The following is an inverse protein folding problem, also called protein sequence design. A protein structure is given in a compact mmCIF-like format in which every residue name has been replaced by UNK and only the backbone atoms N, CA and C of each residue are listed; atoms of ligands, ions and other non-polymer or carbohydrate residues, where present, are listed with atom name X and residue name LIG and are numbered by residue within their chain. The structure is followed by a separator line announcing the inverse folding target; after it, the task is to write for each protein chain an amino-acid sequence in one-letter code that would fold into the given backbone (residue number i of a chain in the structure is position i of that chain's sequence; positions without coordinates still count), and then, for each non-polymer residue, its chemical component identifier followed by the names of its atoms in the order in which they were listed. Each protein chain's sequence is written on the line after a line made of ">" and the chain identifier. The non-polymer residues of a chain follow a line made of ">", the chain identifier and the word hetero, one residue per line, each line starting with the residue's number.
data_IF_476593324195
#
_entry.id   IF_476593324195
#
_cell.length_a   1.000
_cell.length_b   1.000
_cell.length_c   1.000
_cell.angle_alpha   90.00
_cell.angle_beta   90.00
_cell.angle_gamma   90.00
#
_symmetry.space_group_name_H-M   'P 1'
#
loop_
_entity.id
_entity.type
_entity.pdbx_description
1 polymer ?
#
# COMPACT_ATOMS: atom_id res chain seq x y z
N UNK A 1 33.10 -54.98 65.08
CA UNK A 1 34.18 -53.89 63.87
C UNK A 1 32.80 -53.25 62.86
N UNK A 2 32.00 -52.49 62.86
CA UNK A 2 31.29 -51.99 61.65
C UNK A 2 31.54 -50.86 60.75
N UNK A 3 32.46 -51.20 59.80
CA UNK A 3 32.60 -50.12 58.67
C UNK A 3 31.54 -49.29 58.43
N UNK A 4 31.41 -47.88 58.82
CA UNK A 4 30.32 -47.45 57.96
C UNK A 4 31.00 -46.46 56.76
N UNK A 5 30.39 -47.04 55.38
CA UNK A 5 30.49 -46.45 54.35
C UNK A 5 30.22 -45.31 53.94
N UNK A 6 30.17 -43.95 53.79
CA UNK A 6 29.16 -43.14 53.35
C UNK A 6 29.00 -42.79 52.30
N UNK A 7 28.31 -42.19 51.88
CA UNK A 7 27.72 -42.91 50.06
C UNK A 7 28.12 -41.16 49.67
N UNK A 8 29.55 -41.28 48.82
CA UNK A 8 30.38 -39.89 48.20
C UNK A 8 29.41 -39.47 46.77
N UNK A 9 28.29 -39.77 46.85
CA UNK A 9 27.32 -39.87 45.52
C UNK A 9 26.74 -38.46 45.39
N UNK A 10 25.95 -38.22 46.72
CA UNK A 10 25.08 -37.09 46.49
C UNK A 10 25.69 -35.48 46.46
N UNK A 11 26.98 -35.11 46.55
CA UNK A 11 27.61 -34.16 46.24
C UNK A 11 27.72 -33.99 44.68
N UNK A 12 28.17 -34.71 43.65
CA UNK A 12 28.14 -34.46 42.64
C UNK A 12 27.37 -33.48 41.80
N UNK A 13 25.79 -34.75 42.05
CA UNK A 13 24.47 -34.28 41.23
C UNK A 13 24.33 -32.93 41.77
N UNK A 14 24.54 -32.36 43.07
CA UNK A 14 24.26 -30.98 43.60
C UNK A 14 24.60 -29.83 42.89
N UNK A 15 26.22 -30.09 42.21
CA UNK A 15 27.04 -29.36 41.56
C UNK A 15 26.92 -29.46 39.92
N UNK A 16 26.00 -30.54 40.17
CA UNK A 16 25.70 -30.82 38.17
C UNK A 16 24.53 -29.66 37.99
N UNK A 17 23.43 -29.72 38.88
CA UNK A 17 22.34 -28.79 39.06
C UNK A 17 22.54 -27.78 39.30
N UNK A 18 23.28 -27.20 39.78
CA UNK A 18 23.52 -25.35 39.78
C UNK A 18 24.21 -25.14 38.89
N UNK A 19 25.02 -25.93 37.91
CA UNK A 19 25.76 -25.73 36.70
C UNK A 19 24.71 -25.49 35.42
N UNK A 20 23.72 -26.66 35.66
CA UNK A 20 22.87 -26.44 34.70
C UNK A 20 21.38 -25.26 34.91
N UNK A 21 21.08 -24.86 35.91
CA UNK A 21 20.44 -23.57 36.01
C UNK A 21 21.53 -22.15 36.07
N UNK A 22 22.36 -22.16 36.10
CA UNK A 22 23.42 -21.23 35.79
C UNK A 22 23.69 -20.86 34.49
N UNK A 23 23.79 -22.08 34.05
CA UNK A 23 23.54 -21.91 32.53
C UNK A 23 22.21 -21.46 31.54
N UNK A 24 21.24 -21.94 31.95
CA UNK A 24 20.12 -21.62 31.99
C UNK A 24 20.00 -20.09 31.68
N UNK A 25 20.29 -19.43 32.94
CA UNK A 25 20.20 -17.93 33.02
C UNK A 25 21.23 -16.96 32.17
N UNK A 26 22.19 -17.54 31.32
CA UNK A 26 22.83 -16.74 30.62
C UNK A 26 22.25 -16.70 29.45
N UNK A 27 21.35 -17.33 29.33
CA UNK A 27 20.43 -17.21 27.76
C UNK A 27 19.63 -16.34 27.51
N UNK A 28 19.27 -15.11 27.82
CA UNK A 28 18.66 -14.43 27.97
C UNK A 28 19.62 -13.10 27.84
N UNK A 29 20.16 -13.47 26.35
CA UNK A 29 20.74 -12.25 26.02
C UNK A 29 19.56 -11.44 24.96
N UNK A 30 19.34 -10.42 25.18
CA UNK A 30 18.43 -9.29 24.73
C UNK A 30 19.00 -9.37 23.43
N UNK A 31 18.23 -10.21 22.83
CA UNK A 31 18.38 -9.38 21.13
C UNK A 31 18.38 -8.06 21.17
N UNK A 32 19.33 -7.13 20.91
CA UNK A 32 19.00 -5.58 21.23
C UNK A 32 18.31 -5.45 19.83
N UNK A 33 17.07 -4.58 19.96
CA UNK A 33 16.25 -4.24 19.01
C UNK A 33 16.92 -2.95 18.25
N UNK A 34 17.49 -3.78 17.09
CA UNK A 34 18.30 -2.90 15.85
C UNK A 34 17.67 -1.70 15.53
N UNK A 35 18.22 -0.42 14.88
CA UNK A 35 17.32 0.82 14.90
C UNK A 35 17.25 0.43 13.25
N UNK A 36 15.97 0.79 12.67
CA UNK A 36 15.92 0.85 11.79
C UNK A 36 15.66 2.41 10.84
N UNK A 37 15.85 3.18 11.58
CA UNK A 37 15.98 5.05 11.24
C UNK A 37 16.04 5.66 12.28
N UNK A 38 15.95 6.95 11.66
CA UNK A 38 15.46 8.36 12.55
C UNK A 38 14.64 8.72 12.28
N UNK A 39 13.95 9.76 13.28
CA UNK A 39 12.67 10.44 12.78
C UNK A 39 12.79 12.02 13.59
N UNK A 40 12.50 12.98 12.69
CA UNK A 40 12.77 14.51 13.33
C UNK A 40 11.81 15.35 13.02
N UNK A 41 11.14 16.19 14.03
CA UNK A 41 10.21 16.81 13.59
C UNK A 41 10.48 18.18 14.40
N UNK A 42 9.83 19.43 13.30
CA UNK A 42 9.83 20.96 14.20
C UNK A 42 8.36 20.84 14.57
N UNK A 43 8.44 20.75 16.09
CA UNK A 43 6.90 20.59 17.14
C UNK A 43 7.06 19.12 17.29
N UNK A 44 5.68 18.79 17.77
CA UNK A 44 5.08 17.78 18.83
C UNK A 44 5.08 16.53 17.46
N UNK A 45 5.43 15.79 18.03
CA UNK A 45 5.75 14.57 17.77
C UNK A 45 5.54 13.56 18.62
N UNK A 46 5.14 12.23 18.56
CA UNK A 46 4.54 11.41 19.31
C UNK A 46 5.32 10.02 18.32
N UNK A 47 6.03 9.11 19.37
CA UNK A 47 7.20 8.04 18.78
C UNK A 47 6.57 6.95 20.05
N UNK A 48 5.98 5.97 19.30
CA UNK A 48 5.24 4.90 20.45
C UNK A 48 4.56 5.60 21.50
N UNK A 49 3.65 6.37 21.49
CA UNK A 49 3.39 7.11 22.39
C UNK A 49 3.75 8.24 23.46
N UNK A 50 5.62 8.04 23.30
CA UNK A 50 6.18 9.40 24.15
C UNK A 50 6.08 10.46 22.61
N UNK A 51 5.74 11.40 23.99
CA UNK A 51 6.31 13.19 23.20
C UNK A 51 7.64 13.42 22.94
N UNK A 52 7.89 13.58 21.61
CA UNK A 52 9.39 13.81 21.42
C UNK A 52 9.32 14.95 20.80
N UNK A 53 10.11 16.07 21.23
CA UNK A 53 10.75 17.44 20.76
C UNK A 53 12.24 17.08 19.71
N UNK A 54 12.35 17.33 18.62
CA UNK A 54 13.53 17.36 18.12
C UNK A 54 13.27 15.76 17.06
N UNK A 55 14.83 14.82 17.85
CA UNK A 55 14.99 13.76 17.18
C UNK A 55 14.35 12.41 17.92
N UNK A 56 14.07 11.22 17.37
CA UNK A 56 13.79 10.11 17.80
C UNK A 56 14.55 8.72 16.76
N UNK A 57 15.04 7.94 17.90
CA UNK A 57 15.38 6.64 17.23
C UNK A 57 14.01 5.84 16.74
N UNK A 58 14.12 5.22 15.43
CA UNK A 58 13.04 4.06 15.21
C UNK A 58 13.34 3.04 14.96
N UNK A 59 12.81 1.89 15.57
CA UNK A 59 12.76 0.62 15.53
C UNK A 59 11.47 0.04 14.56
N UNK A 60 11.59 -1.54 14.59
CA UNK A 60 10.76 -2.27 13.79
C UNK A 60 9.59 -1.97 14.33
N UNK A 61 7.87 -1.86 13.94
CA UNK A 61 7.32 -1.38 14.37
C UNK A 61 6.61 -0.19 14.97
N UNK A 62 7.70 0.84 15.25
CA UNK A 62 7.51 2.22 15.81
C UNK A 62 6.38 2.78 15.06
N UNK A 63 5.58 3.25 16.18
CA UNK A 63 4.33 4.14 15.61
C UNK A 63 4.29 5.50 15.91
N UNK A 64 4.59 6.02 14.65
CA UNK A 64 4.36 8.09 14.65
C UNK A 64 3.66 8.31 14.32
N UNK A 65 3.01 9.47 15.21
CA UNK A 65 2.09 9.92 14.93
C UNK A 65 2.32 11.85 14.96
N UNK A 66 1.68 12.12 13.80
CA UNK A 66 2.32 13.88 14.02
C UNK A 66 0.95 14.84 14.61
N UNK A 67 0.94 15.58 15.36
CA UNK A 67 0.28 16.49 15.56
C UNK A 67 0.00 17.87 14.64
N UNK A 68 0.29 19.21 14.99
CA UNK A 68 0.27 20.39 14.06
C UNK A 68 1.85 20.63 13.57
N UNK A 69 2.91 19.30 13.88
CA UNK A 69 3.76 19.59 12.80
C UNK A 69 3.77 18.48 12.20
N UNK A 70 4.93 18.57 10.67
CA UNK A 70 4.88 17.80 9.39
C UNK A 70 6.00 16.75 10.65
N UNK A 71 6.41 15.89 10.21
CA UNK A 71 7.60 14.75 10.82
C UNK A 71 8.00 14.05 9.32
N UNK A 72 9.91 14.04 9.26
CA UNK A 72 10.88 13.68 8.43
C UNK A 72 11.19 12.02 9.11
N UNK A 73 10.90 11.02 8.05
CA UNK A 73 11.83 10.23 8.79
C UNK A 73 12.65 9.78 7.63
N UNK A 74 14.30 9.42 8.42
CA UNK A 74 15.00 8.98 7.33
C UNK A 74 15.37 7.36 8.34
N UNK A 75 15.46 6.78 6.99
CA UNK A 75 15.77 4.89 7.51
C UNK A 75 16.96 4.58 6.83
N UNK A 76 17.81 3.62 7.27
CA UNK A 76 18.77 2.94 7.54
C UNK A 76 19.39 2.72 5.51
N UNK A 77 18.27 2.35 4.91
CA UNK A 77 18.50 1.79 3.82
C UNK A 77 18.10 2.83 2.50
N UNK A 78 18.21 4.57 3.04
CA UNK A 78 18.25 5.71 1.97
C UNK A 78 16.65 6.20 1.87
N UNK A 79 15.19 5.31 2.85
CA UNK A 79 14.17 5.74 2.25
C UNK A 79 13.96 7.12 3.02
N UNK A 80 13.22 8.31 2.59
CA UNK A 80 12.67 9.18 3.27
C UNK A 80 11.38 9.11 3.27
N UNK A 81 10.98 9.64 4.62
CA UNK A 81 9.24 9.66 4.33
C UNK A 81 8.95 11.48 5.26
N UNK A 82 8.20 11.95 4.57
CA UNK A 82 7.53 13.24 5.11
C UNK A 82 6.34 12.66 5.72
N UNK A 83 5.97 12.93 7.06
CA UNK A 83 4.44 12.59 7.87
C UNK A 83 3.99 13.83 7.72
N UNK A 84 2.73 14.46 7.25
CA UNK A 84 2.16 15.60 6.92
C UNK A 84 1.58 15.54 8.45
N UNK A 85 1.02 17.15 8.79
CA UNK A 85 0.24 17.23 10.08
C UNK A 85 -0.75 15.99 10.20
N UNK A 86 -1.14 16.11 11.46
CA UNK A 86 -2.60 14.94 11.33
C UNK A 86 -2.47 13.75 11.08
N UNK A 87 -0.92 13.19 10.89
CA UNK A 87 -0.94 11.92 10.31
C UNK A 87 -0.20 10.95 11.56
N UNK A 88 -0.76 9.75 11.07
CA UNK A 88 -0.50 8.32 11.93
C UNK A 88 0.08 7.02 11.19
N UNK A 89 0.92 6.77 11.48
CA UNK A 89 1.62 5.36 10.72
C UNK A 89 2.44 4.29 11.73
N UNK A 90 2.44 3.26 11.06
CA UNK A 90 3.61 1.94 11.96
C UNK A 90 4.37 1.65 10.35
N UNK A 91 5.60 2.11 11.33
CA UNK A 91 6.96 1.81 10.75
C UNK A 91 7.23 0.81 10.67
N UNK A 92 7.80 0.11 9.91
CA UNK A 92 8.42 -1.51 9.76
C UNK A 92 9.49 -0.89 8.61
N UNK A 93 10.91 -2.27 8.87
CA UNK A 93 11.87 -1.92 8.08
C UNK A 93 11.64 -1.79 6.29
N UNK A 94 10.85 -2.17 6.18
CA UNK A 94 9.99 -2.60 4.52
C UNK A 94 9.00 -1.71 4.06
N UNK A 95 8.09 -1.39 4.93
CA UNK A 95 7.39 -0.46 4.58
C UNK A 95 6.55 0.53 6.03
N UNK A 96 5.57 1.30 5.51
CA UNK A 96 4.83 2.31 6.02
C UNK A 96 3.33 1.62 6.03
N UNK A 97 2.71 1.45 7.55
CA UNK A 97 1.18 1.01 7.25
C UNK A 97 0.76 2.56 7.73
N UNK A 98 0.17 3.34 6.66
CA UNK A 98 -0.60 4.45 6.84
C UNK A 98 -2.33 4.51 7.75
N UNK A 99 -2.00 4.70 8.87
CA UNK A 99 -3.56 4.43 9.14
C UNK A 99 -4.44 5.42 9.46
N UNK A 100 -3.68 6.94 9.19
CA UNK A 100 -4.41 8.39 9.12
C UNK A 100 -3.50 9.51 8.08
N UNK A 101 -4.17 9.91 7.82
CA UNK A 101 -3.70 11.43 7.04
C UNK A 101 -2.67 11.62 5.68
N UNK A 102 -1.64 11.70 5.66
CA UNK A 102 -0.78 11.82 4.50
C UNK A 102 0.52 11.75 4.42
N UNK A 103 1.18 11.03 3.89
CA UNK A 103 2.49 10.35 4.07
C UNK A 103 3.20 10.85 2.29
N UNK A 104 4.39 11.62 2.38
CA UNK A 104 4.99 11.82 0.81
C UNK A 104 6.24 10.60 0.99
N UNK A 105 7.02 9.76 -0.09
CA UNK A 105 8.07 8.47 0.16
C UNK A 105 8.86 9.48 -0.70
N UNK A 106 10.16 9.38 -0.75
CA UNK A 106 11.34 9.29 -1.33
C UNK A 106 11.99 8.33 -1.14
N UNK A 107 12.06 7.34 -2.21
CA UNK A 107 12.98 5.95 -2.17
C UNK A 107 13.48 5.38 -3.75
N UNK A 108 15.06 5.44 -3.18
CA UNK A 108 15.66 4.43 -3.99
C UNK A 108 15.56 3.05 -4.07
N UNK A 109 14.65 2.57 -3.48
CA UNK A 109 14.68 1.45 -2.76
C UNK A 109 12.99 0.86 -2.88
N UNK A 110 12.83 -0.64 -2.44
CA UNK A 110 11.33 -1.42 -2.87
C UNK A 110 10.34 -0.85 -1.74
N UNK A 111 10.76 0.23 -0.66
CA UNK A 111 9.78 0.01 0.20
C UNK A 111 8.55 0.98 -0.09
N UNK A 112 7.73 -0.35 0.48
CA UNK A 112 5.99 -0.16 0.15
C UNK A 112 5.25 1.00 1.19
N UNK A 113 4.62 1.52 1.08
CA UNK A 113 2.92 2.31 1.86
C UNK A 113 1.88 1.56 1.54
N UNK A 114 1.32 1.39 2.34
CA UNK A 114 0.44 0.26 3.04
C UNK A 114 -0.71 1.36 3.48
N UNK A 115 -2.10 1.61 2.79
CA UNK A 115 -2.96 2.43 3.50
C UNK A 115 -4.50 1.68 3.19
N UNK A 116 -5.16 1.38 3.87
CA UNK A 116 -6.86 1.18 3.64
C UNK A 116 -6.89 -0.04 2.85
N UNK A 117 -5.53 -1.70 3.39
CA UNK A 117 -5.81 -2.47 1.93
C UNK A 117 -5.39 -2.33 0.99
N UNK A 118 -4.77 -1.16 0.46
CA UNK A 118 -3.92 -0.97 -0.72
C UNK A 118 -2.06 -0.85 -0.55
N UNK A 119 -1.61 -1.75 -1.29
CA UNK A 119 -0.53 -1.63 -1.52
C UNK A 119 0.55 -0.58 -2.01
N UNK A 120 1.11 0.37 -2.03
CA UNK A 120 1.16 1.30 -3.34
C UNK A 120 3.03 1.12 -3.35
N UNK A 121 3.77 0.13 -3.87
CA UNK A 121 4.64 0.23 -4.73
C UNK A 121 5.76 0.95 -5.56
N UNK A 122 6.57 1.49 -5.26
CA UNK A 122 7.47 2.37 -6.21
C UNK A 122 7.79 1.33 -7.31
N UNK A 123 7.75 1.78 -8.68
CA UNK A 123 8.31 0.43 -9.70
C UNK A 123 9.79 0.79 -10.23
N UNK A 124 9.95 2.34 -10.48
CA UNK A 124 11.22 2.87 -10.45
C UNK A 124 12.14 3.13 -9.12
N UNK A 125 13.69 3.12 -9.34
CA UNK A 125 14.21 3.56 -8.14
C UNK A 125 14.34 5.28 -8.64
N UNK A 126 14.24 5.86 -7.69
CA UNK A 126 14.69 7.49 -7.46
C UNK A 126 13.02 7.55 -7.11
N UNK A 127 11.94 6.79 -7.01
CA UNK A 127 10.72 7.30 -7.09
C UNK A 127 10.30 8.04 -5.94
N UNK A 128 9.20 9.26 -5.90
CA UNK A 128 8.48 9.91 -5.32
C UNK A 128 7.28 10.40 -5.27
N UNK A 129 6.56 10.62 -4.25
CA UNK A 129 5.46 10.15 -4.83
C UNK A 129 4.64 10.61 -3.55
N UNK A 130 3.31 10.84 -3.16
CA UNK A 130 2.39 10.94 -1.96
C UNK A 130 1.05 10.02 -1.71
N UNK A 131 1.07 9.58 -0.83
CA UNK A 131 -0.18 8.46 -0.15
C UNK A 131 -1.17 9.03 0.37
N UNK A 132 -2.29 9.61 0.39
CA UNK A 132 -3.35 10.20 1.65
C UNK A 132 -4.38 9.28 1.77
N UNK A 133 -4.89 8.89 3.29
CA UNK A 133 -6.23 8.51 3.49
C UNK A 133 -6.97 9.32 3.60
N UNK A 134 -7.98 9.92 2.81
CA UNK A 134 -9.35 11.09 2.89
C UNK A 134 -10.44 10.53 3.91
N UNK A 135 -10.99 11.18 4.29
CA UNK A 135 -12.11 10.83 4.57
C UNK A 135 -13.12 9.63 3.81
N UNK A 136 -14.49 8.68 4.61
CA UNK A 136 -14.68 7.62 3.98
C UNK A 136 -13.69 6.50 2.94
N UNK A 137 -12.61 6.29 3.81
CA UNK A 137 -11.66 5.54 3.32
C UNK A 137 -11.22 5.47 2.06
N UNK A 138 -10.79 6.21 1.74
CA UNK A 138 -10.41 7.03 0.02
C UNK A 138 -8.73 7.09 0.28
N UNK A 139 -8.26 6.06 -0.62
CA UNK A 139 -6.89 6.44 -0.64
C UNK A 139 -6.42 7.02 -2.02
N UNK A 140 -5.51 8.25 -2.05
CA UNK A 140 -5.38 9.00 -3.11
C UNK A 140 -3.67 8.67 -2.98
N UNK A 141 -3.14 8.30 -3.93
CA UNK A 141 -2.25 8.14 -4.52
C UNK A 141 -1.51 9.16 -5.72
N UNK A 142 -0.88 10.13 -5.66
CA UNK A 142 0.04 10.84 -6.60
C UNK A 142 1.32 10.64 -6.65
N UNK A 143 1.98 10.21 -8.03
CA UNK A 143 3.57 10.06 -8.16
C UNK A 143 3.59 11.71 -8.47
N UNK A 144 5.46 11.84 -8.52
CA UNK A 144 5.70 13.13 -8.61
C UNK A 144 7.15 12.88 -9.10
N UNK A 145 7.62 11.99 -9.25
CA UNK A 145 8.75 11.19 -9.83
C UNK A 145 8.68 9.45 -9.88
N UNK A 146 8.97 9.14 -11.16
CA UNK A 146 8.62 7.68 -11.13
C UNK A 146 7.21 7.04 -11.37
N UNK A 147 6.93 6.05 -10.97
CA UNK A 147 5.65 5.30 -11.00
C UNK A 147 5.30 4.49 -10.20
N UNK A 148 4.14 4.29 -9.52
CA UNK A 148 3.42 3.55 -8.67
C UNK A 148 2.87 2.56 -8.99
N UNK A 149 2.78 1.53 -8.37
CA UNK A 149 1.95 0.01 -8.82
C UNK A 149 1.39 0.11 -7.36
N UNK A 150 0.04 0.29 -7.34
CA UNK A 150 -0.99 -0.02 -6.44
C UNK A 150 -1.42 -1.42 -6.42
N UNK A 151 -1.71 -1.97 -5.74
CA UNK A 151 -2.54 -3.51 -5.00
C UNK A 151 -3.34 -3.50 -4.23
N UNK A 152 -4.10 -4.52 -4.18
CA UNK A 152 -5.01 -5.39 -3.14
C UNK A 152 -3.98 -6.06 -2.17
N UNK A 153 -4.45 -6.37 -0.89
CA UNK A 153 -3.76 -7.58 -0.12
C UNK A 153 -3.19 -8.70 -0.83
N UNK A 154 -4.50 -8.94 -1.65
CA UNK A 154 -4.30 -10.24 -2.43
C UNK A 154 -3.01 -9.87 -3.70
N UNK A 155 -2.44 -8.87 -3.79
CA UNK A 155 -1.55 -8.75 -4.94
C UNK A 155 -1.65 -8.34 -6.41
N UNK A 156 -3.85 -8.09 -6.40
CA UNK A 156 -3.70 -7.91 -7.82
C UNK A 156 -3.34 -6.15 -7.81
N UNK A 157 -3.25 -6.25 -9.16
CA UNK A 157 -2.56 -4.70 -9.75
C UNK A 157 -3.67 -3.56 -10.38
N UNK A 158 -4.08 -2.73 -9.28
CA UNK A 158 -5.27 -1.74 -9.60
C UNK A 158 -4.93 -0.66 -10.68
N UNK A 159 -3.77 -0.05 -10.03
CA UNK A 159 -3.15 0.71 -11.10
C UNK A 159 -1.70 0.73 -11.37
N UNK A 160 -1.14 1.34 -12.34
CA UNK A 160 0.23 2.19 -12.46
C UNK A 160 0.44 3.65 -12.64
N UNK A 161 0.32 4.12 -11.35
CA UNK A 161 0.56 5.79 -11.44
C UNK A 161 1.57 6.09 -12.05
N UNK A 162 1.48 7.16 -13.04
CA UNK A 162 2.46 7.65 -13.60
C UNK A 162 3.14 9.01 -13.06
N UNK A 163 4.27 9.34 -13.09
CA UNK A 163 4.45 10.44 -12.57
C UNK A 163 3.34 12.45 -13.24
N UNK A 164 3.01 12.73 -12.43
CA UNK A 164 2.21 13.82 -12.50
C UNK A 164 0.95 13.47 -12.53
N UNK A 165 0.47 12.19 -11.97
CA UNK A 165 -1.03 11.87 -12.51
C UNK A 165 -1.22 11.45 -10.55
N UNK A 166 -2.58 11.81 -10.59
CA UNK A 166 -3.27 11.23 -8.80
C UNK A 166 -4.44 10.27 -9.05
N UNK A 167 -4.51 9.66 -8.56
CA UNK A 167 -5.41 7.99 -8.57
C UNK A 167 -6.11 8.05 -7.58
N UNK A 168 -7.43 7.89 -7.46
CA UNK A 168 -8.04 7.73 -6.07
C UNK A 168 -8.65 6.25 -6.53
N UNK A 169 -8.40 5.64 -4.86
CA UNK A 169 -8.74 3.92 -4.67
C UNK A 169 -10.15 4.44 -3.51
N UNK A 170 -11.06 3.42 -3.49
CA UNK A 170 -12.24 3.95 -2.52
C UNK A 170 -12.29 2.15 -2.39
N UNK A 171 -12.34 1.76 -1.10
CA UNK A 171 -12.75 0.72 -1.01
C UNK A 171 -14.42 1.05 0.09
N UNK A 172 -15.51 -0.27 -0.51
CA UNK A 172 -16.64 0.19 -0.27
C UNK A 172 -16.92 -0.92 1.43
N UNK A 173 -17.55 -0.78 2.38
CA UNK A 173 -17.68 -1.53 3.13
C UNK A 173 -18.77 -2.55 2.82
N UNK A 174 -18.36 -4.10 2.98
CA UNK A 174 -19.19 -5.26 2.40
C UNK A 174 -18.24 -5.41 1.48
N UNK A 175 -17.68 -4.38 0.22
CA UNK A 175 -17.42 -5.18 -1.16
C UNK A 175 -16.46 -5.84 -0.96
N UNK A 176 -17.09 -7.75 -1.66
CA UNK A 176 -15.17 -8.21 -2.43
C UNK A 176 -14.51 -7.77 -3.22
N UNK A 177 -12.88 -7.31 -2.38
CA UNK A 177 -11.94 -6.61 -3.33
C UNK A 177 -12.17 -6.96 -4.22
N UNK A 178 -11.92 -8.16 -4.64
CA UNK A 178 -11.91 -8.73 -6.20
C UNK A 178 -12.79 -8.14 -7.26
N UNK A 179 -13.54 -7.26 -6.84
CA UNK A 179 -14.82 -7.02 -7.82
C UNK A 179 -14.21 -5.35 -8.75
N UNK A 180 -14.46 -5.54 -9.68
CA UNK A 180 -13.53 -4.41 -11.09
C UNK A 180 -14.78 -3.51 -11.46
N UNK A 181 -15.09 -2.40 -11.80
CA UNK A 181 -15.43 -1.51 -13.09
C UNK A 181 -14.31 -0.53 -13.05
N UNK A 182 -14.17 -0.38 -14.19
CA UNK A 182 -13.75 0.55 -14.71
C UNK A 182 -13.22 0.45 -16.01
N UNK A 183 -13.14 1.91 -17.22
CA UNK A 183 -13.22 1.80 -18.47
C UNK A 183 -11.48 1.52 -19.21
N UNK A 184 -11.65 1.46 -20.21
CA UNK A 184 -10.45 1.26 -21.04
C UNK A 184 -10.70 0.61 -22.63
N UNK A 185 -9.96 0.63 -23.20
CA UNK A 185 -9.30 0.42 -24.85
C UNK A 185 -9.68 -1.29 -25.02
N UNK A 186 -10.18 -1.80 -25.30
CA UNK A 186 -10.29 -3.51 -25.95
C UNK A 186 -9.04 -3.41 -27.15
N UNK A 187 -8.24 -4.35 -26.81
CA UNK A 187 -7.73 -4.97 -27.71
C UNK A 187 -7.36 -6.49 -28.13
N UNK A 188 -7.17 -6.95 -29.07
CA UNK A 188 -6.80 -8.35 -29.42
C UNK A 188 -4.80 -8.74 -29.16
N UNK A 189 -4.69 -9.92 -28.81
CA UNK A 189 -3.36 -10.13 -29.65
C UNK A 189 -3.00 -11.71 -28.96
N UNK A 190 -2.30 -12.27 -30.06
CA UNK A 190 -2.01 -13.49 -29.99
C UNK A 190 -3.36 -14.76 -29.08
N UNK A 191 -5.00 -14.14 -29.78
CA UNK A 191 -5.90 -15.36 -29.49
C UNK A 191 -6.26 -15.35 -28.02
N UNK A 192 -5.96 -13.84 -27.80
CA UNK A 192 -6.51 -12.89 -26.28
C UNK A 192 -6.84 -12.16 -26.10
N UNK A 193 -8.03 -11.62 -25.48
CA UNK A 193 -8.76 -10.28 -25.42
C UNK A 193 -8.09 -9.29 -24.42
N UNK A 194 -8.18 -8.21 -24.33
CA UNK A 194 -6.87 -7.79 -23.39
C UNK A 194 -8.10 -5.82 -23.04
N UNK A 195 -7.99 -5.69 -22.00
CA UNK A 195 -8.47 -4.33 -21.56
C UNK A 195 -7.37 -3.67 -20.79
N UNK A 196 -7.14 -2.62 -21.36
CA UNK A 196 -5.73 -1.62 -20.97
C UNK A 196 -6.67 -0.30 -20.61
N UNK A 197 -6.68 -0.14 -19.72
CA UNK A 197 -7.02 1.18 -18.39
C UNK A 197 -6.49 2.46 -18.92
N UNK A 198 -7.02 3.53 -18.58
CA UNK A 198 -6.93 4.94 -18.50
C UNK A 198 -5.31 4.83 -17.71
N UNK A 199 -4.97 4.28 -16.28
CA UNK A 199 -4.10 3.99 -15.46
C UNK A 199 -2.83 2.85 -16.50
N UNK A 200 -3.16 2.36 -17.82
CA UNK A 200 -1.91 1.80 -18.54
C UNK A 200 -2.02 0.49 -18.12
N UNK A 201 -2.73 0.02 -16.99
CA UNK A 201 -3.03 -1.26 -16.51
C UNK A 201 -3.87 -2.41 -17.72
N UNK A 202 -3.17 -3.60 -17.71
CA UNK A 202 -3.77 -4.44 -18.71
C UNK A 202 -4.26 -5.82 -18.42
N UNK A 203 -5.29 -5.87 -18.92
CA UNK A 203 -5.99 -6.98 -17.96
C UNK A 203 -6.39 -7.90 -18.82
N UNK A 204 -6.12 -9.39 -18.56
CA UNK A 204 -6.81 -10.50 -19.49
C UNK A 204 -8.39 -10.76 -19.73
N UNK A 205 -9.31 -10.94 -20.83
CA UNK A 205 -10.89 -10.70 -20.54
C UNK A 205 -11.05 -11.52 -20.63
N UNK A 206 -12.07 -12.55 -19.66
CA UNK A 206 -12.61 -13.98 -19.36
C UNK A 206 -13.81 -13.86 -19.80
N UNK A 207 -14.29 -14.84 -19.72
CA UNK A 207 -16.30 -15.24 -19.13
C UNK A 207 -17.04 -14.32 -20.02
N UNK A 208 -16.21 -13.40 -21.09
CA UNK A 208 -17.50 -13.34 -21.96
C UNK A 208 -16.62 -12.82 -22.94
N UNK A 209 -17.38 -12.89 -24.40
CA UNK A 209 -17.04 -12.73 -26.02
C UNK A 209 -16.99 -11.14 -25.71
N UNK A 210 -15.10 -11.01 -26.29
CA UNK A 210 -15.08 -9.03 -26.37
C UNK A 210 -14.64 -9.05 -27.92
N UNK A 211 -14.85 -9.91 -28.61
CA UNK A 211 -14.89 -9.77 -30.28
C UNK A 211 -15.51 -8.34 -30.85
N UNK A 212 -16.51 -8.25 -30.49
CA UNK A 212 -17.20 -7.41 -31.27
C UNK A 212 -16.86 -5.84 -30.31
N UNK A 213 -15.74 -5.32 -29.34
CA UNK A 213 -15.30 -4.54 -28.81
C UNK A 213 -14.36 -4.15 -29.09
N UNK A 214 -13.50 -4.98 -30.32
CA UNK A 214 -12.00 -4.74 -30.37
C UNK A 214 -11.54 -3.32 -31.04
N UNK A 215 -10.77 -2.63 -30.60
CA UNK A 215 -10.51 -1.09 -30.85
C UNK A 215 -11.23 -0.19 -30.19
N UNK A 216 -12.22 -0.49 -29.23
CA UNK A 216 -13.27 0.27 -28.59
C UNK A 216 -12.85 0.63 -27.34
N UNK A 217 -13.78 1.71 -26.97
CA UNK A 217 -13.55 2.42 -24.91
C UNK A 217 -14.38 1.70 -25.10
N UNK A 218 -14.25 1.08 -24.00
CA UNK A 218 -15.79 0.30 -22.90
C UNK A 218 -15.65 0.54 -21.90
N UNK A 219 -17.17 0.34 -20.92
CA UNK A 219 -17.07 0.38 -19.53
C UNK A 219 -17.03 -0.81 -18.88
N UNK A 220 -16.36 -1.24 -17.98
CA UNK A 220 -16.44 -2.96 -17.96
C UNK A 220 -16.74 -3.29 -16.42
N UNK A 221 -17.62 -4.42 -16.06
CA UNK A 221 -17.44 -4.77 -14.54
C UNK A 221 -17.40 -5.86 -14.42
N UNK A 222 -16.85 -6.71 -13.26
CA UNK A 222 -16.59 -7.85 -13.66
C UNK A 222 -15.80 -8.34 -12.44
N UNK A 223 -15.12 -9.43 -12.14
CA UNK A 223 -14.46 -10.11 -11.04
C UNK A 223 -12.90 -10.38 -11.61
N UNK A 224 -12.03 -9.41 -10.78
CA UNK A 224 -10.38 -9.73 -10.28
C UNK A 224 -10.14 -11.36 -9.93
N UNK A 225 -9.29 -11.94 -10.81
CA UNK A 225 -8.59 -13.03 -9.93
C UNK A 225 -7.21 -12.82 -10.64
N UNK A 226 -6.61 -13.10 -9.73
CA UNK A 226 -5.00 -13.35 -9.41
C UNK A 226 -4.25 -14.06 -10.77
N UNK A 227 -3.36 -13.27 -10.99
CA UNK A 227 -2.59 -14.27 -11.80
C UNK A 227 -1.65 -15.23 -11.20
N UNK A 228 -1.10 -16.04 -11.77
CA UNK A 228 0.32 -16.91 -11.08
C UNK A 228 1.32 -15.90 -10.33
N UNK A 229 1.71 -16.23 -8.86
CA UNK A 229 3.25 -16.12 -8.50
C UNK A 229 4.13 -15.80 -9.21
N UNK A 230 4.53 -14.22 -9.50
CA UNK A 230 6.10 -14.46 -10.42
C UNK A 230 5.73 -13.50 -11.86
N UNK A 231 4.37 -13.24 -12.33
CA UNK A 231 4.25 -12.33 -12.88
C UNK A 231 4.56 -11.18 -12.91
N UNK A 232 5.48 -10.44 -14.07
CA UNK A 232 5.78 -9.23 -13.79
C UNK A 232 4.63 -8.39 -14.07
N UNK A 233 5.10 -6.88 -12.37
CA UNK A 233 3.98 -5.72 -12.76
C UNK A 233 3.95 -5.06 -14.27
N UNK A 234 2.49 -4.90 -14.50
CA UNK A 234 2.37 -4.43 -15.99
C UNK A 234 2.05 -5.66 -16.73
N UNK A 235 2.69 -6.98 -16.54
CA UNK A 235 2.38 -7.72 -17.39
C UNK A 235 0.67 -8.42 -17.57
N UNK A 236 0.51 -9.03 -18.71
CA UNK A 236 -1.10 -9.73 -18.74
C UNK A 236 -1.37 -10.71 -17.74
N UNK A 237 -1.02 -10.69 -16.51
CA UNK A 237 -1.53 -11.49 -15.57
C UNK A 237 -2.72 -11.62 -14.72
N UNK A 238 -2.87 -10.77 -14.60
CA UNK A 238 -4.40 -10.17 -13.87
C UNK A 238 -5.63 -10.70 -15.04
N UNK A 239 -6.53 -11.80 -14.33
CA UNK A 239 -7.84 -12.44 -15.14
C UNK A 239 -8.90 -11.27 -14.96
N UNK A 240 -9.84 -10.69 -15.86
CA UNK A 240 -10.37 -10.03 -15.49
C UNK A 240 -11.31 -11.00 -15.98
N UNK A 241 -12.50 -11.62 -15.13
CA UNK A 241 -13.75 -12.34 -16.12
C UNK A 241 -15.02 -11.21 -15.57
N UNK A 242 -15.60 -10.97 -16.96
CA UNK A 242 -16.52 -10.00 -17.70
C UNK A 242 -18.00 -10.39 -17.01
N UNK A 243 -18.66 -9.77 -16.34
CA UNK A 243 -20.22 -9.79 -15.88
C UNK A 243 -20.71 -8.87 -17.22
N UNK A 244 -20.33 -7.25 -17.06
CA UNK A 244 -20.86 -6.34 -18.23
C UNK A 244 -19.74 -5.93 -18.72
N UNK A 245 -20.21 -5.32 -19.93
CA UNK A 245 -19.33 -4.80 -20.75
C UNK A 245 -20.18 -3.92 -21.91
N UNK A 246 -20.05 -2.68 -21.98
CA UNK A 246 -20.81 -1.50 -23.08
C UNK A 246 -19.66 -0.47 -23.60
N UNK A 247 -20.32 0.09 -24.63
CA UNK A 247 -19.89 1.28 -25.48
C UNK A 247 -19.26 2.33 -24.22
N UNK A 248 -18.46 3.03 -24.35
CA UNK A 248 -18.22 4.63 -23.95
C UNK A 248 -18.24 5.21 -24.63
N UNK A 249 -19.71 5.38 -25.17
CA UNK A 249 -19.88 6.15 -26.39
C UNK A 249 -20.61 7.60 -25.71
N UNK A 250 -20.52 8.73 -26.19
CA UNK A 250 -21.68 9.94 -25.44
C UNK A 250 -22.46 10.64 -25.51
N UNK A 251 -23.56 9.05 -26.23
CA UNK A 251 -25.03 8.87 -26.66
C UNK A 251 -25.95 8.16 -25.76
N UNK A 252 -25.23 7.72 -24.37
CA UNK A 252 -26.37 6.79 -23.75
C UNK A 252 -25.81 6.27 -22.37
N UNK A 253 -25.30 7.07 -21.86
CA UNK A 253 -24.67 6.79 -20.94
C UNK A 253 -25.18 7.06 -19.28
N UNK A 254 -25.71 5.65 -18.74
CA UNK A 254 -26.11 5.96 -17.17
C UNK A 254 -25.40 6.92 -16.40
N UNK A 255 -26.09 7.00 -15.58
CA UNK A 255 -25.49 8.44 -14.33
C UNK A 255 -23.98 7.74 -13.68
N UNK A 256 -23.79 6.20 -13.42
CA UNK A 256 -22.90 5.84 -13.07
C UNK A 256 -21.60 5.74 -14.11
N UNK A 257 -21.80 5.85 -15.29
CA UNK A 257 -20.90 5.55 -16.22
C UNK A 257 -20.19 6.99 -16.65
N UNK A 258 -20.75 7.82 -16.17
CA UNK A 258 -20.37 9.47 -16.27
C UNK A 258 -18.87 9.44 -15.10
N UNK A 259 -19.24 8.56 -14.23
CA UNK A 259 -18.01 8.69 -12.91
C UNK A 259 -16.42 8.25 -13.24
N UNK A 260 -17.16 6.88 -14.22
CA UNK A 260 -15.93 5.64 -14.45
C UNK A 260 -14.36 6.45 -15.40
N UNK A 261 -15.50 7.32 -16.54
CA UNK A 261 -14.24 7.82 -17.56
C UNK A 261 -13.25 9.21 -16.86
N UNK A 262 -13.73 9.23 -15.21
CA UNK A 262 -12.42 10.03 -14.31
C UNK A 262 -11.14 9.98 -14.25
N UNK A 263 -10.90 8.57 -14.04
CA UNK A 263 -10.03 7.88 -13.58
C UNK A 263 -9.90 7.11 -12.37
N UNK A 264 -11.34 7.21 -11.92
CA UNK A 264 -11.70 6.50 -10.83
C UNK A 264 -11.91 5.06 -10.65
N UNK A 265 -11.34 4.10 -10.25
CA UNK A 265 -11.02 2.63 -10.03
C UNK A 265 -12.10 1.90 -8.86
N UNK A 266 -13.09 1.45 -8.75
CA UNK A 266 -14.05 1.27 -7.69
C UNK A 266 -13.46 -0.42 -7.65
N UNK A 267 -12.83 -0.56 -6.28
CA UNK A 267 -12.58 -1.71 -6.28
C UNK A 267 -14.05 -2.42 -5.04
N UNK A 268 -15.03 -2.96 -5.61
CA UNK A 268 -16.00 -3.46 -4.46
C UNK A 268 -17.42 -3.47 -5.17
N UNK A 269 -18.20 -4.48 -5.44
CA UNK A 269 -19.63 -4.28 -5.51
C UNK A 269 -20.65 -3.39 -4.61
N UNK A 270 -21.04 -2.24 -5.02
CA UNK A 270 -22.58 -1.75 -4.50
C UNK A 270 -22.57 -0.63 -5.17
N UNK A 271 -23.59 0.01 -5.21
CA UNK A 271 -24.27 1.53 -5.60
C UNK A 271 -23.45 2.62 -4.90
N UNK A 272 -22.21 2.75 -4.85
CA UNK A 272 -22.00 4.21 -4.25
C UNK A 272 -21.61 5.37 -5.02
N UNK A 273 -21.77 6.21 -4.24
CA UNK A 273 -21.85 7.73 -4.97
C UNK A 273 -20.54 7.74 -5.21
N UNK A 274 -20.05 8.98 -6.78
CA UNK A 274 -18.20 8.91 -7.09
C UNK A 274 -17.51 10.11 -5.67
N UNK A 275 -17.13 10.08 -6.15
CA UNK A 275 -15.61 11.21 -5.59
C UNK A 275 -15.46 12.06 -6.57
N UNK A 276 -16.11 13.42 -6.91
CA UNK A 276 -15.30 14.03 -7.53
C UNK A 276 -14.01 14.53 -7.66
N UNK A 277 -13.25 14.12 -8.75
CA UNK A 277 -11.34 14.49 -9.31
C UNK A 277 -11.63 15.91 -9.32
N UNK A 278 -11.17 16.95 -7.99
CA UNK A 278 -10.88 18.20 -8.65
C UNK A 278 -10.01 18.10 -9.51
N UNK A 279 -10.32 18.58 -10.65
CA UNK A 279 -8.67 19.25 -11.98
C UNK A 279 -8.28 20.29 -11.15
N UNK A 280 -7.03 19.70 -10.46
CA UNK A 280 -6.46 21.01 -9.95
C UNK A 280 -5.30 21.52 -11.22
N UNK A 281 -6.01 21.82 -12.24
CA UNK A 281 -5.62 22.48 -13.23
C UNK A 281 -6.23 24.49 -13.59
N UNK A 282 -6.42 24.93 -12.20
CA UNK A 282 -7.55 25.98 -12.49
C UNK A 282 -6.08 26.59 -11.92
N UNK A 283 -5.72 27.92 -12.33
CA UNK A 283 -4.96 28.81 -11.87
C UNK A 283 -5.95 29.45 -10.75
N UNK A 284 -5.51 29.76 -9.26
CA UNK A 284 -6.46 30.59 -8.38
C UNK A 284 -7.23 31.88 -9.51
N UNK A 285 -8.41 32.10 -9.23
CA UNK A 285 -8.86 33.54 -9.23
C UNK A 285 -7.94 34.73 -8.79
N UNK A 286 -7.45 35.72 -10.22
CA UNK A 286 -7.27 37.14 -9.79
C UNK A 286 -7.72 37.98 -8.98
N UNK A 287 -7.50 37.55 -7.64
CA UNK A 287 -8.04 39.20 -6.83
C UNK A 287 -7.97 40.38 -7.35
N UNK A 288 -8.78 41.32 -8.23
CA UNK A 288 -8.34 42.58 -8.20
C UNK A 288 -8.51 43.70 -6.95
N UNK A 289 -7.92 44.50 -7.28
CA UNK A 289 -7.34 45.51 -5.82
C UNK A 289 -9.17 46.30 -5.80
#
# INVERSE_FOLDING_TARGET
>A
MRLHREPRGRSMFKKLQFAAILLCMLSNASAGTVSIGTASARGDMRVDSYLVKGNATLFDRSVVETGQATANLRLNKGTEITMSTASRGTLHSDRLVLQQGESELATSSSFQLEANGFHVTPNDPNSHGVVSLRAGNTVEVASLKGSFGVRTEQGILLANVRPGRVVSFAMQAGANPTTFSGAGLVSFDNGTYYLTTNENVKYVLTCKDSHQFIGDKVVVSGTLQGGAPGQQPGGAGTLLCVKTMELNGEGGMSKLTKWLIAGVIVVGGGVGIGLAIANRNQPPPLVSP
#
